data_IF_378019489124
#
_entry.id   IF_378019489124
#
_cell.length_a   1.000
_cell.length_b   1.000
_cell.length_c   1.000
_cell.angle_alpha   90.00
_cell.angle_beta   90.00
_cell.angle_gamma   90.00
#
_symmetry.space_group_name_H-M   'P 1'
#
loop_
_entity.id
_entity.type
_entity.pdbx_description
1 polymer ?
#
# COMPACT_ATOMS: atom_id res chain seq x y z
N UNK A 1 7.62 -1.80 7.02
CA UNK A 1 6.25 -2.10 7.64
C UNK A 1 6.49 -3.61 8.25
N UNK A 2 6.38 -4.40 7.46
CA UNK A 2 6.94 -6.04 7.98
C UNK A 2 8.28 -6.19 8.44
N UNK A 3 9.48 -5.82 8.10
CA UNK A 3 10.78 -5.39 8.47
C UNK A 3 10.52 -4.90 10.12
N UNK A 4 9.77 -4.02 10.57
CA UNK A 4 9.37 -3.12 11.59
C UNK A 4 8.49 -3.57 12.52
N UNK A 5 8.20 -4.78 12.42
CA UNK A 5 6.58 -4.82 13.08
C UNK A 5 7.46 -5.10 14.97
N UNK A 6 8.30 -5.38 15.09
CA UNK A 6 8.38 -5.27 16.73
C UNK A 6 8.43 -4.03 16.89
N UNK A 7 9.08 -3.07 16.34
CA UNK A 7 8.86 -1.39 16.96
C UNK A 7 7.66 -0.92 16.90
N UNK A 8 6.91 -1.30 15.71
CA UNK A 8 5.46 -0.70 15.89
C UNK A 8 4.44 -1.41 16.53
N UNK A 9 4.62 -3.07 16.71
CA UNK A 9 3.90 -3.49 18.27
C UNK A 9 4.44 -2.61 19.54
N UNK A 10 5.80 -2.23 19.70
CA UNK A 10 5.97 -1.82 21.17
C UNK A 10 5.87 -0.45 21.68
N UNK A 11 5.54 0.56 19.88
CA UNK A 11 4.95 1.20 20.26
C UNK A 11 2.87 1.66 20.17
N UNK A 12 3.15 0.23 20.22
CA UNK A 12 1.23 0.14 20.33
C UNK A 12 0.32 -0.22 19.13
N UNK A 13 1.28 0.14 17.97
CA UNK A 13 0.68 0.64 16.64
C UNK A 13 0.37 -1.07 16.07
N UNK A 14 -0.83 -1.52 15.73
CA UNK A 14 -1.44 -3.04 14.86
C UNK A 14 -1.58 -2.65 13.60
N UNK A 15 -0.52 -3.17 12.57
CA UNK A 15 -0.61 -3.01 10.94
C UNK A 15 -1.68 -3.61 10.45
N UNK A 16 -2.03 -3.12 9.60
CA UNK A 16 -2.92 -3.54 8.86
C UNK A 16 -3.04 -3.24 7.03
N UNK A 17 -2.93 -3.88 6.42
CA UNK A 17 -2.55 -3.45 4.62
C UNK A 17 -3.99 -4.12 4.42
N UNK A 18 -4.93 -3.11 3.23
CA UNK A 18 -5.74 -3.04 2.63
C UNK A 18 -5.18 -3.40 1.09
N UNK A 19 -5.77 -4.44 0.46
CA UNK A 19 -4.71 -4.44 -0.48
C UNK A 19 -5.83 -4.86 -1.79
N UNK A 20 -5.39 -3.86 -2.96
CA UNK A 20 -6.30 -3.76 -4.01
C UNK A 20 -6.40 -5.07 -4.81
N UNK A 21 -7.89 -6.16 -5.00
CA UNK A 21 -7.38 -6.95 -5.96
C UNK A 21 -8.33 -7.57 -5.44
N UNK A 22 -8.67 -8.91 -6.21
CA UNK A 22 -9.38 -10.11 -5.69
C UNK A 22 -9.17 -10.61 -4.65
N UNK A 23 -10.26 -11.18 -4.09
CA UNK A 23 -9.97 -12.01 -2.40
C UNK A 23 -8.85 -13.20 -2.63
N UNK A 24 -9.11 -13.65 -4.20
CA UNK A 24 -8.15 -14.97 -4.02
C UNK A 24 -6.55 -14.93 -4.02
N UNK A 25 -6.50 -13.52 -4.15
CA UNK A 25 -4.88 -12.95 -4.56
C UNK A 25 -4.84 -12.22 -3.12
N UNK A 26 -5.33 -12.09 -2.09
CA UNK A 26 -4.75 -11.56 -1.13
C UNK A 26 -4.35 -13.14 -0.08
N UNK A 27 -5.64 -13.51 -0.30
CA UNK A 27 -5.06 -15.08 0.33
C UNK A 27 -4.35 -16.17 0.03
N UNK A 28 -3.74 -15.96 -1.47
CA UNK A 28 -2.45 -16.57 -1.87
C UNK A 28 -1.20 -15.70 -1.06
N UNK A 29 -1.05 -14.53 -1.43
CA UNK A 29 0.44 -14.31 -1.39
C UNK A 29 0.45 -13.24 0.03
N UNK A 30 -0.74 -12.73 0.74
CA UNK A 30 -0.25 -11.77 2.37
C UNK A 30 0.44 -12.64 3.14
N UNK A 31 0.26 -13.82 3.45
CA UNK A 31 1.02 -14.76 4.72
C UNK A 31 2.53 -15.19 4.28
N UNK A 32 2.72 -14.97 2.26
CA UNK A 32 3.89 -15.53 1.90
C UNK A 32 4.69 -14.04 1.99
N UNK A 33 4.41 -13.03 1.92
CA UNK A 33 4.82 -11.59 2.00
C UNK A 33 5.08 -10.97 2.88
N UNK A 34 4.27 -10.87 3.70
CA UNK A 34 4.06 -9.76 5.03
C UNK A 34 3.34 -10.87 5.81
N UNK A 35 3.97 -11.99 6.54
CA UNK A 35 3.16 -12.72 7.43
C UNK A 35 2.83 -12.05 8.72
N UNK A 36 3.65 -11.47 9.37
CA UNK A 36 2.92 -10.55 10.39
C UNK A 36 2.00 -9.15 10.33
N UNK A 37 1.62 -9.26 9.19
CA UNK A 37 0.29 -8.18 8.49
C UNK A 37 -0.66 -8.47 8.70
N UNK A 38 -1.94 -8.23 8.95
CA UNK A 38 -3.19 -8.73 8.65
C UNK A 38 -3.48 -8.10 7.36
N UNK A 39 -3.79 -8.68 6.05
CA UNK A 39 -4.33 -8.55 5.03
C UNK A 39 -5.62 -8.50 4.78
N UNK A 40 -6.37 -7.23 4.79
CA UNK A 40 -7.58 -7.30 3.83
C UNK A 40 -7.95 -7.17 2.23
N UNK A 41 -9.23 -7.66 2.11
CA UNK A 41 -9.75 -6.66 0.78
C UNK A 41 -10.95 -7.15 0.84
N UNK A 42 -11.67 -6.20 -0.04
CA UNK A 42 -13.07 -6.11 0.00
C UNK A 42 -13.61 -6.79 -1.08
N UNK A 43 -14.83 -7.47 -1.40
CA UNK A 43 -15.75 -7.95 -2.19
C UNK A 43 -15.63 -7.22 -3.77
N UNK A 44 -15.47 -5.82 -3.69
CA UNK A 44 -15.23 -5.09 -4.66
C UNK A 44 -13.44 -4.68 -5.43
N UNK A 45 -12.84 -5.30 -4.50
CA UNK A 45 -11.22 -5.27 -4.62
C UNK A 45 -10.85 -3.91 -3.91
N UNK A 46 -11.57 -4.04 -2.74
CA UNK A 46 -11.47 -2.54 -2.11
C UNK A 46 -11.37 -1.33 -2.80
N UNK A 47 -12.19 -1.16 -3.82
CA UNK A 47 -12.09 0.44 -4.69
C UNK A 47 -12.66 1.43 -4.01
N UNK A 48 -14.00 0.76 -3.54
CA UNK A 48 -14.75 1.82 -2.22
C UNK A 48 -13.84 2.46 -1.37
N UNK A 49 -13.35 1.67 -0.58
CA UNK A 49 -12.60 1.74 0.54
C UNK A 49 -11.38 2.80 0.30
N UNK A 50 -11.19 2.64 -0.54
CA UNK A 50 -9.43 3.62 -1.46
C UNK A 50 -10.38 4.93 -1.77
N UNK A 51 -11.60 4.79 -2.35
CA UNK A 51 -12.08 6.18 -2.42
C UNK A 51 -12.49 6.64 -0.74
N UNK A 52 -13.17 6.02 -0.43
CA UNK A 52 -13.74 6.83 1.16
C UNK A 52 -12.82 7.25 2.11
N UNK A 53 -11.24 6.64 1.87
CA UNK A 53 -10.07 7.07 2.54
C UNK A 53 -9.33 8.61 1.27
N UNK A 54 -10.08 9.26 0.47
CA UNK A 54 -9.60 10.19 -0.97
C UNK A 54 -8.14 9.43 -1.27
N UNK A 55 -8.07 8.41 -1.57
CA UNK A 55 -7.26 7.95 -2.32
C UNK A 55 -7.56 7.93 -3.40
N UNK A 56 -6.54 8.18 -5.26
CA UNK A 56 -7.08 9.52 -6.21
C UNK A 56 -6.22 7.81 -7.24
N UNK A 57 -6.37 8.19 -8.51
CA UNK A 57 -5.62 7.42 -9.54
C UNK A 57 -4.71 8.32 -9.99
N UNK A 58 -3.38 8.31 -9.51
CA UNK A 58 -1.96 8.55 -10.46
C UNK A 58 -2.57 9.63 -11.51
N UNK A 59 -1.96 10.90 -11.28
CA UNK A 59 -1.95 11.79 -13.01
C UNK A 59 -1.11 11.20 -13.41
N UNK A 60 -0.94 11.69 -15.24
CA UNK A 60 0.01 11.74 -16.03
C UNK A 60 1.33 12.18 -15.51
N UNK A 61 1.75 12.65 -14.59
CA UNK A 61 2.66 13.10 -13.78
C UNK A 61 3.61 12.26 -13.28
N UNK A 62 2.54 11.62 -12.39
CA UNK A 62 3.22 10.58 -11.13
C UNK A 62 3.49 8.88 -11.77
N UNK A 63 3.02 8.83 -13.29
CA UNK A 63 3.32 7.97 -14.19
C UNK A 63 5.11 8.13 -15.12
N UNK A 64 4.95 9.35 -15.33
CA UNK A 64 5.80 10.11 -16.21
C UNK A 64 6.99 9.75 -14.89
N UNK A 65 7.31 9.63 -14.02
CA UNK A 65 8.65 9.58 -13.26
C UNK A 65 9.47 8.64 -14.11
N UNK A 66 10.66 9.59 -14.46
CA UNK A 66 11.72 9.29 -14.85
C UNK A 66 12.45 7.43 -15.06
N UNK A 67 12.36 7.06 -13.52
CA UNK A 67 12.27 6.31 -12.94
C UNK A 67 11.46 4.93 -13.46
N UNK A 68 10.34 5.18 -13.63
CA UNK A 68 9.11 3.67 -13.66
C UNK A 68 9.30 3.15 -15.27
N UNK A 69 9.41 3.92 -16.19
CA UNK A 69 9.76 3.64 -17.64
C UNK A 69 11.13 2.82 -17.79
N UNK A 70 12.12 3.42 -16.85
CA UNK A 70 13.64 2.96 -16.83
C UNK A 70 13.72 1.50 -16.29
N UNK A 71 13.01 1.18 -15.62
CA UNK A 71 12.75 0.25 -14.58
C UNK A 71 11.99 -0.73 -15.60
N UNK A 72 10.54 -0.47 -16.06
CA UNK A 72 10.45 -1.34 -16.41
C UNK A 72 10.64 -1.69 -18.26
N UNK A 73 11.44 -0.49 -18.94
CA UNK A 73 12.42 -1.22 -19.97
C UNK A 73 13.55 -2.26 -19.54
N UNK A 74 14.13 -2.37 -18.72
CA UNK A 74 14.72 -2.94 -18.13
C UNK A 74 14.27 -4.62 -17.40
N UNK A 75 13.34 -4.66 -16.85
CA UNK A 75 12.34 -5.50 -16.59
C UNK A 75 11.97 -6.72 -17.86
N UNK A 76 11.24 -5.67 -18.73
CA UNK A 76 10.97 -6.47 -20.50
C UNK A 76 12.24 -6.73 -21.30
N UNK A 77 13.27 -6.05 -21.30
CA UNK A 77 14.71 -6.40 -21.61
C UNK A 77 15.11 -7.58 -21.24
N UNK A 78 15.08 -8.15 -19.53
CA UNK A 78 15.47 -9.34 -19.17
C UNK A 78 14.22 -10.59 -19.27
N UNK A 79 13.32 -10.31 -20.11
CA UNK A 79 12.40 -11.18 -19.98
C UNK A 79 11.42 -11.58 -19.23
N UNK A 80 11.38 -10.76 -18.04
CA UNK A 80 10.37 -10.40 -17.00
C UNK A 80 9.35 -9.56 -17.84
N UNK A 81 8.13 -10.28 -18.06
CA UNK A 81 6.99 -9.91 -18.36
C UNK A 81 6.10 -10.00 -17.16
N UNK A 82 5.38 -8.63 -16.74
CA UNK A 82 4.58 -8.05 -15.83
C UNK A 82 3.62 -9.22 -15.79
N UNK A 83 3.15 -9.88 -14.99
CA UNK A 83 1.61 -10.53 -14.89
C UNK A 83 0.49 -9.27 -15.44
N UNK A 84 -0.54 -10.12 -15.55
CA UNK A 84 -1.92 -9.46 -16.12
C UNK A 84 -1.70 -8.29 -14.73
N UNK A 85 -2.45 -7.05 -15.07
CA UNK A 85 -2.45 -6.66 -13.69
C UNK A 85 -4.11 -6.17 -13.30
N UNK A 86 -4.01 -6.58 -12.21
CA UNK A 86 -5.41 -6.89 -11.84
C UNK A 86 -5.94 -6.09 -10.48
N UNK A 87 -6.73 -5.43 -10.86
CA UNK A 87 -7.64 -4.18 -10.21
C UNK A 87 -7.09 -2.59 -10.75
N UNK A 88 -7.10 -1.83 -9.98
CA UNK A 88 -6.76 -0.42 -10.97
C UNK A 88 -5.42 -0.35 -10.53
N UNK A 89 -4.39 -0.25 -11.53
CA UNK A 89 -2.99 -0.46 -11.57
C UNK A 89 -2.58 1.07 -11.29
N UNK A 90 -3.58 2.06 -11.39
CA UNK A 90 -3.38 3.77 -11.36
C UNK A 90 -3.45 3.99 -9.54
N UNK A 91 -4.52 3.08 -9.28
CA UNK A 91 -4.70 3.77 -7.79
C UNK A 91 -3.18 3.94 -6.88
N UNK A 92 -3.19 5.40 -6.30
CA UNK A 92 -2.15 5.08 -5.55
C UNK A 92 -2.69 5.00 -3.95
N UNK A 93 -1.69 4.45 -3.26
CA UNK A 93 -1.99 4.21 -2.22
C UNK A 93 -1.86 5.33 -0.96
N UNK A 94 -1.63 5.10 0.39
CA UNK A 94 -1.30 5.75 1.26
C UNK A 94 -1.40 5.08 2.89
N UNK A 95 -0.85 5.47 3.90
CA UNK A 95 -0.61 4.97 5.13
C UNK A 95 -1.78 6.14 5.50
N UNK A 96 -2.54 5.51 6.46
CA UNK A 96 -3.11 6.10 8.05
C UNK A 96 -3.08 5.80 9.12
N UNK A 97 -2.97 6.41 10.05
CA UNK A 97 -2.92 6.37 11.81
C UNK A 97 -4.58 6.65 12.38
N UNK A 98 -4.71 5.24 12.58
CA UNK A 98 -6.27 5.36 12.87
C UNK A 98 -6.57 5.23 14.77
N UNK A 99 -6.69 6.02 15.60
CA UNK A 99 -7.32 5.75 17.04
C UNK A 99 -8.15 4.51 17.04
N UNK A 100 -8.21 4.35 18.57
CA UNK A 100 -8.81 3.32 19.05
C UNK A 100 -10.82 3.82 19.07
N UNK A 101 -11.02 4.73 18.50
CA UNK A 101 -12.11 5.67 18.75
C UNK A 101 -12.43 5.28 16.86
N UNK A 102 -11.94 5.28 16.17
CA UNK A 102 -11.95 5.20 14.86
C UNK A 102 -11.38 6.10 13.73
N UNK A 103 -10.82 7.09 14.54
CA UNK A 103 -10.63 8.85 13.75
C UNK A 103 -9.18 8.62 13.52
N UNK A 104 -9.18 9.01 12.05
CA UNK A 104 -7.77 8.91 11.20
C UNK A 104 -7.56 10.37 11.70
N UNK A 105 -6.23 10.54 12.82
CA UNK A 105 -5.01 11.11 13.16
C UNK A 105 -3.94 11.86 12.35
N UNK A 106 -3.70 10.82 11.67
CA UNK A 106 -2.66 11.10 10.57
C UNK A 106 -2.72 10.88 9.23
N UNK A 107 -2.21 11.34 8.24
CA UNK A 107 -2.43 10.85 6.63
C UNK A 107 -1.22 10.68 6.18
N UNK A 108 -0.67 9.59 5.13
CA UNK A 108 0.16 9.94 4.05
C UNK A 108 -0.04 9.57 2.90
N UNK A 109 -0.66 10.93 1.99
CA UNK A 109 -1.09 9.86 0.30
C UNK A 109 0.36 9.60 -0.23
N UNK A 110 0.90 8.91 -0.66
CA UNK A 110 2.01 8.44 -1.54
C UNK A 110 1.91 8.85 -3.01
N UNK A 111 3.21 9.34 -3.33
CA UNK A 111 3.90 10.25 -4.50
C UNK A 111 3.89 9.08 -5.35
N UNK A 112 3.84 8.29 -5.09
CA UNK A 112 4.06 6.66 -6.48
C UNK A 112 3.48 5.80 -5.17
N UNK A 113 3.43 4.62 -6.54
CA UNK A 113 2.97 3.21 -6.00
C UNK A 113 3.61 2.40 -4.95
N UNK A 114 5.05 2.49 -4.88
CA UNK A 114 6.21 2.12 -4.00
C UNK A 114 6.39 3.25 -2.61
N UNK A 115 5.84 4.45 -2.67
CA UNK A 115 6.39 5.22 -1.77
C UNK A 115 5.02 4.82 -0.26
N UNK A 116 5.99 4.78 0.66
CA UNK A 116 5.81 4.93 1.84
C UNK A 116 6.49 5.89 2.61
N UNK A 117 5.44 6.09 4.09
CA UNK A 117 6.16 7.08 5.37
C UNK A 117 7.18 6.15 5.53
N UNK A 118 8.53 7.51 6.37
CA UNK A 118 9.48 6.52 7.04
C UNK A 118 8.78 6.26 8.57
N UNK A 119 9.39 5.15 8.90
CA UNK A 119 8.75 4.23 10.31
C UNK A 119 8.85 5.67 11.75
N UNK A 120 9.93 6.13 11.58
CA UNK A 120 10.22 7.26 12.79
C UNK A 120 9.09 8.62 12.50
N UNK A 121 8.64 8.68 11.15
CA UNK A 121 7.23 9.66 11.16
C UNK A 121 5.81 8.94 11.97
N UNK A 122 5.93 7.64 11.65
CA UNK A 122 5.06 7.25 11.96
C UNK A 122 4.91 7.01 13.41
N UNK A 123 6.27 6.55 14.28
CA UNK A 123 6.34 6.84 15.90
C UNK A 123 6.24 8.04 16.71
N UNK A 124 6.15 8.93 15.77
CA UNK A 124 6.55 10.39 16.10
C UNK A 124 4.73 11.20 15.97
N UNK A 125 3.99 9.85 15.80
CA UNK A 125 2.52 10.40 16.06
C UNK A 125 2.22 9.86 17.58
N UNK A 126 1.29 10.96 17.92
CA UNK A 126 0.86 10.85 19.37
C UNK A 126 -1.01 10.42 19.84
N UNK A 127 -1.13 9.50 20.10
CA UNK A 127 -2.99 9.63 20.26
C UNK A 127 -3.39 9.78 21.61
#
# INVERSE_FOLDING_TARGET
MEQHQAELNEAGFQVVAVAMGEPKHVARYCGRIAPSITCLTGDDGSQAAYRAYGLQEGGLKQFASFGALKAGLRAVKAGHTGGKVIGNARMMPGTFLIDAEGRVRWTYYSEHVGDHPDIADILSVKF
#
